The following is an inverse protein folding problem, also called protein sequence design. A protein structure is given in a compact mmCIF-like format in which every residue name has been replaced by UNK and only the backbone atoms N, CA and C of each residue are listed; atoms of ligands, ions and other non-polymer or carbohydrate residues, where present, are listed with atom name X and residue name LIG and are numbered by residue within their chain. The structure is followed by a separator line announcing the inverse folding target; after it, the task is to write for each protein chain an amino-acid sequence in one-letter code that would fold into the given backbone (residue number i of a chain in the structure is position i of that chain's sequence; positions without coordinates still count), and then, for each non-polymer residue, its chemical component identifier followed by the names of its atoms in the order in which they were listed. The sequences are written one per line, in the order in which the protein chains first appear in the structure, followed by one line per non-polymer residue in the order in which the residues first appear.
data_IF_402901973797
#
_entry.id   IF_402901973797
#
_cell.length_a   1.000
_cell.length_b   1.000
_cell.length_c   1.000
_cell.angle_alpha   90.00
_cell.angle_beta   90.00
_cell.angle_gamma   90.00
#
_symmetry.space_group_name_H-M   'P 1'
#
loop_
_entity.id
_entity.type
_entity.pdbx_description
1 polymer ?
#
# COMPACT_ATOMS: atom_id res chain seq x y z
N UNK A 1 -11.10 31.54 14.46
CA UNK A 1 -10.07 30.56 15.86
C UNK A 1 -9.17 29.82 15.29
N UNK A 2 -7.91 29.90 14.86
CA UNK A 2 -6.95 29.05 14.67
C UNK A 2 -6.60 27.58 15.67
N UNK A 3 -6.72 26.28 15.56
CA UNK A 3 -6.73 25.29 16.61
C UNK A 3 -5.25 25.31 16.50
N UNK A 4 -4.53 25.87 17.35
CA UNK A 4 -2.66 25.15 17.04
C UNK A 4 -2.87 23.82 17.78
N UNK A 5 -2.43 23.07 16.94
CA UNK A 5 -2.48 22.22 17.45
C UNK A 5 -1.34 21.91 18.61
N UNK A 6 -1.40 20.99 19.51
CA UNK A 6 -0.73 20.79 20.18
C UNK A 6 0.06 20.01 20.66
N UNK A 7 0.36 18.92 19.05
CA UNK A 7 0.93 17.78 19.53
C UNK A 7 0.44 16.44 20.53
N UNK A 8 -0.45 16.71 21.15
CA UNK A 8 -0.96 15.89 22.06
C UNK A 8 -2.47 15.61 22.02
N UNK A 9 -2.61 14.59 22.08
CA UNK A 9 -4.04 13.86 21.92
C UNK A 9 -4.57 12.52 22.86
N UNK A 10 -5.47 12.63 23.17
CA UNK A 10 -6.54 11.71 23.97
C UNK A 10 -6.31 10.49 23.40
N UNK A 11 -6.05 8.98 24.11
CA UNK A 11 -5.41 7.82 23.04
C UNK A 11 -6.98 7.52 22.78
N UNK A 12 -8.00 7.66 23.14
CA UNK A 12 -9.43 7.27 22.68
C UNK A 12 -9.18 8.06 20.92
N UNK A 13 -9.56 9.30 21.00
CA UNK A 13 -9.33 10.17 20.08
C UNK A 13 -8.31 9.63 18.61
N UNK A 14 -7.23 9.18 19.40
CA UNK A 14 -6.21 8.64 18.38
C UNK A 14 -6.52 7.51 17.58
N UNK A 15 -6.91 6.47 19.07
CA UNK A 15 -7.50 5.36 17.89
C UNK A 15 -9.03 5.39 17.36
N UNK A 16 -9.55 6.45 17.42
CA UNK A 16 -10.51 6.91 16.41
C UNK A 16 -9.94 7.25 14.84
N UNK A 17 -9.08 8.46 15.02
CA UNK A 17 -8.80 8.58 14.36
C UNK A 17 -7.65 7.33 13.04
N UNK A 18 -6.80 6.52 13.69
CA UNK A 18 -6.29 5.59 13.12
C UNK A 18 -7.12 4.66 12.24
N UNK A 19 -8.80 4.25 13.28
CA UNK A 19 -9.84 3.50 12.50
C UNK A 19 -10.15 4.67 11.34
N UNK A 20 -10.16 5.69 11.46
CA UNK A 20 -10.83 6.67 10.13
C UNK A 20 -9.96 6.65 8.98
N UNK A 21 -8.44 6.83 9.23
CA UNK A 21 -7.87 6.84 8.48
C UNK A 21 -7.17 5.57 7.67
N UNK A 22 -7.01 4.29 8.40
CA UNK A 22 -7.07 2.81 8.12
C UNK A 22 -7.99 1.81 7.57
N UNK A 23 -9.10 2.85 6.54
CA UNK A 23 -10.47 1.96 6.45
C UNK A 23 -10.58 0.60 6.07
N UNK A 24 -9.33 0.07 4.99
CA UNK A 24 -8.92 -1.23 4.62
C UNK A 24 -8.03 -2.29 5.87
N UNK A 25 -7.84 -1.33 7.13
CA UNK A 25 -7.39 -2.56 7.67
C UNK A 25 -8.27 -3.90 8.61
N UNK A 26 -7.65 -4.79 8.67
CA UNK A 26 -9.14 -5.68 9.36
C UNK A 26 -8.89 -5.16 10.95
N UNK A 27 -9.52 -5.73 12.06
CA UNK A 27 -10.01 -5.48 13.20
C UNK A 27 -8.81 -6.08 13.66
N UNK A 28 -8.33 -7.24 13.18
CA UNK A 28 -7.15 -7.94 14.12
C UNK A 28 -5.48 -7.16 13.89
N UNK A 29 -5.55 -6.52 12.50
CA UNK A 29 -4.93 -5.42 12.50
C UNK A 29 -4.56 -4.30 12.92
N UNK A 30 -6.11 -4.00 13.19
CA UNK A 30 -6.44 -2.96 14.01
C UNK A 30 -6.07 -2.97 15.68
N UNK A 31 -6.53 -3.94 16.16
CA UNK A 31 -5.68 -4.58 17.88
C UNK A 31 -4.36 -4.30 17.75
N UNK A 32 -3.86 -4.93 16.92
CA UNK A 32 -2.26 -5.52 16.69
C UNK A 32 -1.66 -3.48 16.82
N UNK A 33 -2.26 -2.66 16.23
CA UNK A 33 -1.72 -0.92 16.08
C UNK A 33 -2.03 -0.68 17.70
N UNK A 34 -3.01 -1.04 17.99
CA UNK A 34 -3.54 -0.60 19.28
C UNK A 34 -2.81 -0.92 20.40
N UNK A 35 -2.48 -2.13 20.32
CA UNK A 35 -1.60 -2.79 21.20
C UNK A 35 -0.33 -2.28 21.68
N UNK A 36 0.66 -2.42 19.86
CA UNK A 36 1.45 -1.18 19.72
C UNK A 36 1.57 0.58 20.27
N UNK A 37 0.82 1.04 20.04
CA UNK A 37 0.62 2.19 20.83
C UNK A 37 0.55 2.41 22.31
N UNK A 38 -0.79 1.35 22.98
CA UNK A 38 -0.09 1.22 24.00
C UNK A 38 0.90 0.88 24.78
N UNK A 39 2.24 -0.02 24.04
CA UNK A 39 3.47 -0.27 24.58
C UNK A 39 4.26 0.79 24.43
N UNK A 40 4.55 1.45 23.10
CA UNK A 40 5.01 3.19 23.07
C UNK A 40 4.40 4.07 23.83
N UNK A 41 2.93 4.39 23.90
CA UNK A 41 2.49 5.11 24.55
C UNK A 41 1.88 5.11 25.80
N UNK A 42 2.33 4.80 26.98
CA UNK A 42 1.35 3.59 28.15
C UNK A 42 0.43 4.76 28.80
N UNK A 43 0.85 6.19 28.58
CA UNK A 43 -0.53 6.94 29.28
C UNK A 43 -1.14 7.27 28.40
N UNK A 44 -2.61 8.09 28.91
CA UNK A 44 -3.67 8.44 28.41
C UNK A 44 -3.43 9.79 27.07
N UNK A 45 -2.48 10.56 27.45
CA UNK A 45 -2.41 11.32 26.34
C UNK A 45 -0.79 10.82 25.26
N UNK A 46 -0.94 10.77 24.25
CA UNK A 46 -0.54 10.57 23.18
C UNK A 46 0.59 11.81 22.64
N UNK A 47 1.55 11.57 22.37
CA UNK A 47 2.66 13.00 21.59
C UNK A 47 2.40 12.04 20.11
N UNK A 48 1.21 13.00 19.12
CA UNK A 48 1.35 11.64 17.82
C UNK A 48 2.70 12.39 17.40
N UNK A 49 3.20 13.81 17.56
CA UNK A 49 4.23 14.36 16.71
C UNK A 49 5.19 13.34 16.67
N UNK A 50 6.08 12.61 18.21
CA UNK A 50 7.10 11.96 18.10
C UNK A 50 6.50 10.81 17.79
N UNK A 51 5.18 9.85 17.82
CA UNK A 51 4.85 8.97 17.34
C UNK A 51 5.14 8.48 15.99
N UNK A 52 5.10 9.92 14.96
CA UNK A 52 5.56 9.37 13.45
C UNK A 52 6.46 10.06 13.23
N UNK A 53 7.51 10.72 13.85
CA UNK A 53 8.41 11.68 13.38
C UNK A 53 9.73 10.22 13.09
N UNK A 54 10.32 10.60 11.78
CA UNK A 54 10.88 9.82 11.06
C UNK A 54 12.46 9.61 11.85
N UNK A 55 12.90 8.67 12.60
CA UNK A 55 14.18 8.19 13.20
C UNK A 55 15.26 7.89 12.07
N UNK A 56 16.09 9.10 11.95
CA UNK A 56 17.25 8.49 11.37
C UNK A 56 18.52 7.35 12.07
N UNK A 57 17.66 7.36 13.71
CA UNK A 57 18.91 6.27 13.93
C UNK A 57 18.55 4.99 14.36
N UNK A 58 17.50 4.81 13.82
CA UNK A 58 16.46 3.48 13.34
C UNK A 58 15.72 3.18 15.22
N UNK A 59 15.53 4.05 15.98
CA UNK A 59 14.96 3.92 17.14
C UNK A 59 13.36 4.53 16.80
N UNK A 60 12.97 3.92 15.82
CA UNK A 60 11.18 3.96 15.25
C UNK A 60 10.71 2.49 16.27
N UNK A 61 9.33 3.67 17.13
CA UNK A 61 8.37 2.59 18.34
C UNK A 61 7.79 1.61 17.40
N UNK A 62 7.33 0.69 18.42
CA UNK A 62 6.95 -0.29 18.23
C UNK A 62 5.20 0.07 16.99
N UNK A 63 5.06 0.79 17.27
CA UNK A 63 3.72 1.42 16.39
C UNK A 63 4.14 1.62 15.16
N UNK A 64 5.19 2.96 15.39
CA UNK A 64 5.43 3.14 13.92
C UNK A 64 5.67 1.72 12.65
N UNK A 65 6.93 0.88 13.41
CA UNK A 65 7.23 -0.55 12.69
C UNK A 65 6.26 -1.28 12.96
N UNK A 66 5.26 -1.33 13.83
CA UNK A 66 3.92 -2.17 13.15
C UNK A 66 3.04 -1.61 11.96
N UNK A 67 2.89 -0.56 11.77
CA UNK A 67 2.14 0.55 10.89
C UNK A 67 3.13 -0.26 9.26
N UNK A 68 4.47 -0.29 9.37
CA UNK A 68 5.34 -0.55 8.26
C UNK A 68 5.11 -1.51 7.82
N UNK A 69 4.94 -2.70 8.93
CA UNK A 69 5.30 -3.90 8.26
C UNK A 69 4.09 -4.60 7.66
N UNK A 70 3.02 -3.58 8.32
CA UNK A 70 1.87 -4.39 7.74
C UNK A 70 1.21 -3.66 6.73
N UNK A 71 1.72 -2.50 6.12
CA UNK A 71 1.74 -2.16 4.61
C UNK A 71 2.75 -2.54 4.01
N UNK A 72 3.74 -2.98 4.33
CA UNK A 72 4.73 -3.86 3.10
C UNK A 72 3.67 -5.02 3.28
N UNK A 73 3.11 -5.95 4.23
CA UNK A 73 2.43 -7.28 4.03
C UNK A 73 1.27 -6.87 3.42
N UNK A 74 0.22 -5.96 3.42
CA UNK A 74 -0.43 -5.36 2.51
C UNK A 74 -0.07 -5.49 1.04
N UNK A 75 1.44 -4.45 0.84
CA UNK A 75 1.53 -4.32 -0.59
C UNK A 75 1.95 -5.48 -1.11
N UNK A 76 3.00 -6.94 -0.28
CA UNK A 76 3.01 -8.29 -1.29
C UNK A 76 1.59 -9.41 -1.02
N UNK A 77 0.46 -8.61 -0.29
CA UNK A 77 -0.25 -9.60 -0.85
C UNK A 77 -1.12 -8.63 -2.27
N UNK A 78 -1.10 -7.69 -2.46
CA UNK A 78 -1.75 -6.96 -3.44
C UNK A 78 -0.76 -7.40 -4.58
N UNK A 79 0.59 -7.51 -4.64
CA UNK A 79 1.50 -7.98 -5.88
C UNK A 79 0.64 -9.20 -5.93
N UNK A 80 0.77 -10.29 -5.07
CA UNK A 80 0.33 -11.93 -5.23
C UNK A 80 -0.40 -11.84 -5.70
N UNK A 81 -1.59 -11.01 -5.26
CA UNK A 81 -2.97 -10.72 -5.97
C UNK A 81 -3.52 -10.73 -7.28
N UNK A 82 -2.38 -9.93 -7.51
CA UNK A 82 -2.28 -9.80 -9.55
C UNK A 82 -2.28 -10.48 -10.28
N UNK A 83 -0.71 -11.19 -9.45
CA UNK A 83 0.24 -12.56 -10.00
C UNK A 83 -0.62 -13.38 -10.42
N UNK A 84 -1.71 -13.99 -9.15
CA UNK A 84 -2.72 -15.25 -9.66
C UNK A 84 -3.78 -15.14 -10.30
N UNK A 85 -4.09 -13.75 -10.20
CA UNK A 85 -4.97 -13.05 -11.10
C UNK A 85 -5.28 -13.24 -12.41
N UNK A 86 -3.43 -12.93 -12.67
CA UNK A 86 -3.00 -13.53 -13.87
C UNK A 86 -2.54 -14.86 -14.91
N UNK A 87 -2.32 -15.49 -13.93
CA UNK A 87 -1.97 -16.71 -13.76
C UNK A 87 -3.36 -17.36 -13.88
N UNK A 88 -4.23 -17.23 -13.08
CA UNK A 88 -5.84 -17.80 -13.92
C UNK A 88 -6.11 -17.49 -15.03
N UNK A 89 -5.93 -16.35 -15.19
CA UNK A 89 -6.57 -15.58 -16.91
C UNK A 89 -6.12 -17.08 -17.91
N UNK A 90 -4.52 -16.88 -17.73
CA UNK A 90 -3.73 -18.02 -18.47
C UNK A 90 -4.48 -18.95 -18.46
N UNK A 91 -4.74 -19.96 -17.28
CA UNK A 91 -5.19 -21.34 -16.92
C UNK A 91 -6.35 -21.43 -17.76
N UNK A 92 -7.47 -20.02 -17.44
CA UNK A 92 -8.59 -20.38 -18.25
C UNK A 92 -8.81 -19.89 -19.11
N UNK A 93 -7.84 -19.69 -19.98
CA UNK A 93 -8.05 -19.24 -21.82
C UNK A 93 -7.00 -20.68 -22.31
N UNK A 94 -6.18 -21.26 -21.59
CA UNK A 94 -5.85 -22.24 -21.70
C UNK A 94 -4.51 -21.99 -22.87
N UNK A 95 -4.33 -20.20 -22.68
CA UNK A 95 -2.79 -19.66 -23.08
C UNK A 95 -1.66 -20.60 -22.88
N UNK A 96 -0.38 -20.25 -23.36
CA UNK A 96 0.64 -20.58 -22.94
C UNK A 96 1.85 -18.94 -22.74
N UNK A 97 0.78 -17.98 -22.79
CA UNK A 97 1.22 -16.71 -22.51
C UNK A 97 0.28 -15.71 -22.13
N UNK A 98 0.32 -15.07 -21.45
CA UNK A 98 -0.23 -13.52 -21.20
C UNK A 98 -0.76 -12.68 -22.24
N UNK A 99 -1.90 -12.40 -22.73
CA UNK A 99 -2.37 -11.16 -23.34
C UNK A 99 -2.83 -10.14 -22.83
N UNK A 100 -2.70 -8.91 -23.90
CA UNK A 100 -2.95 -7.27 -22.85
C UNK A 100 -4.41 -7.57 -22.72
N UNK A 101 -5.27 -8.24 -23.29
CA UNK A 101 -6.95 -7.94 -22.72
C UNK A 101 -7.21 -9.12 -21.10
N UNK A 102 -5.96 -10.45 -21.22
CA UNK A 102 -6.08 -10.95 -20.01
C UNK A 102 -5.26 -10.16 -18.61
N UNK A 103 -4.54 -9.80 -19.51
CA UNK A 103 -3.65 -8.63 -17.97
C UNK A 103 -4.93 -7.28 -17.46
N UNK A 104 -5.67 -6.73 -18.88
CA UNK A 104 -6.70 -5.91 -18.49
C UNK A 104 -7.39 -6.70 -16.84
N UNK A 105 -7.97 -7.91 -18.05
CA UNK A 105 -9.31 -8.19 -17.09
C UNK A 105 -8.71 -8.91 -15.84
N UNK A 106 -7.26 -9.18 -15.49
CA UNK A 106 -6.53 -9.66 -14.03
C UNK A 106 -6.73 -8.37 -13.12
N UNK A 107 -6.26 -7.13 -13.79
CA UNK A 107 -5.89 -5.74 -13.48
C UNK A 107 -7.47 -5.51 -12.63
N UNK A 108 -8.33 -5.26 -13.61
CA UNK A 108 -9.93 -4.78 -12.93
C UNK A 108 -10.42 -6.33 -12.12
N UNK A 109 -9.94 -7.46 -12.10
CA UNK A 109 -10.56 -8.58 -10.88
C UNK A 109 -9.57 -8.10 -9.36
N UNK A 110 -8.64 -7.52 -9.55
CA UNK A 110 -7.79 -7.07 -8.26
C UNK A 110 -8.05 -5.95 -7.68
N UNK A 111 -8.40 -4.55 -8.74
CA UNK A 111 -8.35 -3.25 -8.76
C UNK A 111 -9.53 -2.62 -9.53
N UNK A 112 -11.09 -3.35 -8.72
CA UNK A 112 -12.02 -2.87 -9.48
C UNK A 112 -12.29 -1.22 -10.11
N UNK A 113 -11.85 -0.18 -9.38
CA UNK A 113 -11.24 1.05 -9.23
C UNK A 113 -10.46 1.86 -10.21
N UNK A 114 -9.44 0.70 -10.35
CA UNK A 114 -8.73 1.22 -11.33
C UNK A 114 -9.02 1.66 -13.15
N UNK A 115 -8.91 3.23 -13.65
CA UNK A 115 -9.19 3.85 -14.69
C UNK A 115 -8.43 2.95 -15.68
N UNK A 116 -9.84 2.78 -17.02
CA UNK A 116 -9.20 2.05 -18.36
C UNK A 116 -8.17 2.98 -18.92
N UNK A 117 -7.57 4.14 -18.48
CA UNK A 117 -6.33 5.00 -18.90
C UNK A 117 -4.98 4.28 -18.12
N UNK A 118 -5.17 4.27 -16.46
CA UNK A 118 -4.37 3.26 -16.00
C UNK A 118 -3.93 2.06 -16.31
N UNK A 119 -4.80 1.10 -16.32
CA UNK A 119 -4.49 -0.03 -17.69
C UNK A 119 -3.86 0.21 -18.29
N UNK A 120 -4.73 1.19 -19.46
CA UNK A 120 -3.42 1.33 -20.49
C UNK A 120 -2.08 1.31 -21.00
N UNK A 121 -1.83 2.63 -19.68
CA UNK A 121 -0.04 2.81 -19.14
C UNK A 121 0.35 1.75 -18.95
N UNK A 122 0.18 0.63 -17.94
CA UNK A 122 0.36 -0.34 -17.12
C UNK A 122 0.76 -1.52 -18.42
N UNK A 123 0.03 -1.65 -19.67
CA UNK A 123 -0.03 -2.73 -20.71
C UNK A 123 0.99 -2.36 -21.52
N UNK A 124 0.93 -1.09 -21.61
CA UNK A 124 1.74 -0.19 -22.54
C UNK A 124 3.49 -0.47 -22.76
N UNK A 125 4.09 -0.69 -20.89
CA UNK A 125 5.15 -1.27 -20.29
C UNK A 125 5.03 -2.48 -20.10
N UNK A 126 4.34 -3.52 -20.50
CA UNK A 126 4.69 -4.48 -20.79
C UNK A 126 4.46 -5.52 -22.30
N UNK A 127 3.97 -4.18 -23.29
CA UNK A 127 3.04 -5.24 -24.62
C UNK A 127 3.63 -3.45 -25.17
N UNK A 128 4.95 -3.06 -25.23
CA UNK A 128 5.84 -2.18 -26.15
C UNK A 128 4.81 -2.24 -27.94
N UNK A 129 4.41 -1.17 -28.07
CA UNK A 129 4.25 -1.50 -29.77
C UNK A 129 5.95 -1.12 -30.77
N UNK A 130 6.13 -2.15 -31.62
CA UNK A 130 6.96 -2.01 -32.49
C UNK A 130 7.72 -0.95 -33.12
N UNK A 131 6.89 0.61 -32.47
CA UNK A 131 7.35 1.80 -32.92
C UNK A 131 7.94 2.40 -31.83
N UNK A 132 8.16 2.37 -30.85
CA UNK A 132 8.62 2.57 -29.85
C UNK A 132 9.74 1.53 -29.03
N UNK A 133 10.27 0.40 -29.46
CA UNK A 133 10.79 -0.36 -29.17
C UNK A 133 12.53 0.18 -29.23
N UNK A 134 12.08 1.01 -30.57
CA UNK A 134 13.11 1.66 -31.37
C UNK A 134 13.55 2.81 -30.18
N UNK A 135 12.83 3.87 -29.70
CA UNK A 135 13.14 4.90 -28.55
C UNK A 135 13.39 4.69 -27.23
N UNK A 136 14.29 3.48 -27.24
CA UNK A 136 15.44 3.34 -26.04
C UNK A 136 14.59 3.52 -24.86
N UNK A 137 13.26 3.55 -24.39
CA UNK A 137 12.04 3.82 -23.24
C UNK A 137 12.69 2.08 -22.98
N UNK A 138 13.73 1.82 -22.14
CA UNK A 138 13.58 0.59 -21.56
C UNK A 138 14.24 1.08 -20.11
N UNK A 139 13.53 0.93 -18.73
CA UNK A 139 13.93 0.90 -17.57
C UNK A 139 13.61 2.17 -16.97
N UNK A 140 12.66 2.69 -16.72
CA UNK A 140 12.14 3.32 -14.95
C UNK A 140 12.97 2.43 -14.08
N UNK A 141 14.13 2.91 -13.69
CA UNK A 141 14.48 2.54 -12.22
C UNK A 141 13.42 2.37 -11.40
N UNK A 142 13.07 1.40 -10.59
CA UNK A 142 12.18 1.03 -9.55
C UNK A 142 13.11 1.92 -8.66
N UNK A 143 13.31 3.23 -8.41
CA UNK A 143 13.32 4.18 -7.08
C UNK A 143 11.91 3.77 -6.31
N UNK A 144 12.01 2.78 -5.03
CA UNK A 144 11.66 2.29 -4.16
C UNK A 144 11.78 3.68 -3.75
N UNK A 145 11.41 4.88 -3.58
CA UNK A 145 11.88 5.65 -1.95
C UNK A 145 10.97 5.37 -1.00
N UNK A 146 12.09 4.90 -0.21
CA UNK A 146 11.94 4.66 0.98
C UNK A 146 11.65 5.99 2.01
#
# INVERSE_FOLDING_TARGET
MHLQATGWLLKNDMRAGLRKSFQNKTEHQMVELFDALDSDEPRELVNYFRLFDSDNDLNQGVFAETIRQQHLNEQMAFYQSIEDAILDQVEKNGNDACTPQMLSTAFKKTHPHMSSEEVDVYQRRVFPSKNEKDKGLNSPRFEIDF
#
